data_IF_176461024764
#
_entry.id   IF_176461024764
#
_cell.length_a   1.000
_cell.length_b   1.000
_cell.length_c   1.000
_cell.angle_alpha   90.00
_cell.angle_beta   90.00
_cell.angle_gamma   90.00
#
_symmetry.space_group_name_H-M   'P 1'
#
loop_
_entity.id
_entity.type
_entity.pdbx_description
1 polymer ?
#
# COMPACT_ATOMS: atom_id res chain seq x y z
N UNK A 1 13.86 18.98 -47.64
CA UNK A 1 12.93 17.57 -47.85
C UNK A 1 13.33 16.22 -46.91
N UNK A 2 14.69 15.64 -47.11
CA UNK A 2 15.85 14.80 -46.42
C UNK A 2 15.31 15.05 -44.71
N UNK A 3 16.24 16.28 -44.52
CA UNK A 3 16.38 16.60 -42.66
C UNK A 3 15.10 17.23 -42.25
N UNK A 4 14.45 17.58 -43.16
CA UNK A 4 13.00 18.00 -42.79
C UNK A 4 12.37 16.74 -42.00
N UNK A 5 12.06 15.87 -42.72
CA UNK A 5 11.70 14.00 -41.95
C UNK A 5 12.43 13.63 -41.17
N UNK A 6 13.79 14.21 -41.08
CA UNK A 6 15.06 13.22 -39.55
C UNK A 6 14.89 14.31 -38.54
N UNK A 7 14.59 15.56 -38.73
CA UNK A 7 14.18 16.50 -37.67
C UNK A 7 12.69 16.20 -36.87
N UNK A 8 11.92 15.79 -37.72
CA UNK A 8 10.83 15.42 -37.17
C UNK A 8 10.33 14.21 -36.30
N UNK A 9 11.21 13.47 -37.23
CA UNK A 9 11.54 11.40 -36.54
C UNK A 9 11.99 12.21 -35.00
N UNK A 10 12.80 13.01 -34.86
CA UNK A 10 13.90 13.41 -33.60
C UNK A 10 13.07 13.72 -32.89
N UNK A 11 12.26 15.02 -33.23
CA UNK A 11 11.15 15.76 -32.22
C UNK A 11 10.32 15.04 -31.63
N UNK A 12 9.42 14.45 -32.13
CA UNK A 12 8.25 13.14 -31.88
C UNK A 12 9.18 11.79 -31.48
N UNK A 13 10.16 11.95 -31.75
CA UNK A 13 10.51 10.64 -30.30
C UNK A 13 11.03 11.31 -28.98
N UNK A 14 11.55 12.47 -29.12
CA UNK A 14 11.90 12.83 -28.01
C UNK A 14 10.03 13.36 -26.83
N UNK A 15 9.42 13.82 -27.71
CA UNK A 15 7.77 13.98 -27.25
C UNK A 15 7.60 12.57 -26.62
N UNK A 16 7.69 10.92 -27.06
CA UNK A 16 7.50 9.63 -26.99
C UNK A 16 8.36 9.50 -25.74
N UNK A 17 9.29 9.94 -25.48
CA UNK A 17 9.94 9.54 -24.81
C UNK A 17 9.63 10.24 -23.39
N UNK A 18 9.32 11.27 -23.19
CA UNK A 18 8.46 11.87 -22.11
C UNK A 18 7.41 12.00 -21.69
N UNK A 19 6.71 11.51 -22.80
CA UNK A 19 5.54 10.85 -22.73
C UNK A 19 5.48 9.79 -21.94
N UNK A 20 6.29 8.66 -21.82
CA UNK A 20 6.62 7.22 -21.59
C UNK A 20 6.35 7.42 -20.56
N UNK A 21 7.71 8.48 -19.79
CA UNK A 21 8.21 8.55 -18.35
C UNK A 21 6.86 8.85 -17.70
N UNK A 22 6.14 9.72 -18.22
CA UNK A 22 5.13 10.58 -17.94
C UNK A 22 3.70 9.11 -16.74
N UNK A 23 3.68 8.15 -18.27
CA UNK A 23 2.69 7.13 -18.10
C UNK A 23 3.55 5.76 -17.30
N UNK A 24 4.79 6.04 -17.16
CA UNK A 24 5.62 4.82 -15.96
C UNK A 24 5.07 5.57 -14.52
N UNK A 25 4.82 6.95 -14.33
CA UNK A 25 5.15 7.33 -13.43
C UNK A 25 3.37 7.34 -12.91
N UNK A 26 2.58 7.38 -13.32
CA UNK A 26 0.88 7.16 -13.49
C UNK A 26 0.66 5.52 -12.58
N UNK A 27 1.36 5.04 -13.88
CA UNK A 27 0.92 3.96 -13.06
C UNK A 27 1.50 2.74 -11.97
N UNK A 28 2.74 3.55 -11.23
CA UNK A 28 3.10 3.03 -10.41
C UNK A 28 2.70 4.07 -9.38
N UNK A 29 2.28 5.07 -9.47
CA UNK A 29 1.48 6.40 -8.51
C UNK A 29 0.16 5.75 -8.25
N UNK A 30 -1.01 5.02 -9.54
CA UNK A 30 -2.13 4.44 -9.22
C UNK A 30 -2.23 3.20 -8.17
N UNK A 31 -0.99 2.38 -8.49
CA UNK A 31 -0.89 1.08 -7.48
C UNK A 31 -0.10 1.39 -6.07
N UNK A 32 0.21 2.61 -5.72
CA UNK A 32 0.41 2.64 -4.10
C UNK A 32 -1.10 3.20 -3.81
N UNK A 33 -1.73 4.66 -4.45
CA UNK A 33 -3.11 4.92 -4.06
C UNK A 33 -3.95 3.30 -3.71
N UNK A 34 -4.13 2.35 -4.50
CA UNK A 34 -4.80 1.28 -4.18
C UNK A 34 -4.17 0.42 -3.38
N UNK A 35 -2.89 0.04 -3.18
CA UNK A 35 -2.63 -0.70 -2.05
C UNK A 35 -2.50 -0.08 -0.80
N UNK A 36 -2.34 1.45 -0.56
CA UNK A 36 -2.40 2.58 0.37
C UNK A 36 -4.21 2.29 1.01
N UNK A 37 -4.99 2.85 0.09
CA UNK A 37 -6.50 2.54 0.39
C UNK A 37 -6.79 1.14 0.68
N UNK A 38 -6.47 -0.25 0.46
CA UNK A 38 -6.59 -1.15 0.56
C UNK A 38 -6.13 -1.59 1.94
N UNK A 39 -5.08 -1.38 2.53
CA UNK A 39 -4.26 -1.70 3.81
C UNK A 39 -5.08 -0.83 4.85
N UNK A 40 -5.60 0.55 4.31
CA UNK A 40 -5.93 1.29 5.42
C UNK A 40 -7.53 0.74 5.46
N UNK A 41 -8.42 0.06 4.88
CA UNK A 41 -9.44 -0.39 5.24
C UNK A 41 -9.40 -2.11 5.86
N UNK A 42 -8.54 -2.90 5.60
CA UNK A 42 -8.40 -3.84 5.75
C UNK A 42 -7.70 -3.70 7.22
N UNK A 43 -6.69 -2.53 7.48
CA UNK A 43 -6.35 -2.34 9.06
C UNK A 43 -7.50 -2.51 9.78
N UNK A 44 -8.90 -1.42 9.56
CA UNK A 44 -10.20 -0.91 9.81
C UNK A 44 -10.64 -2.13 10.31
N UNK A 45 -11.06 -2.79 9.49
CA UNK A 45 -12.05 -4.15 9.45
C UNK A 45 -11.19 -5.36 10.57
N UNK A 46 -9.75 -5.32 10.48
CA UNK A 46 -9.49 -6.46 11.12
C UNK A 46 -9.19 -6.10 12.32
N UNK A 47 -9.16 -4.38 12.68
CA UNK A 47 -9.74 -4.21 14.19
C UNK A 47 -10.99 -4.36 14.57
N UNK A 48 -11.57 -4.06 13.99
CA UNK A 48 -13.37 -4.13 14.59
C UNK A 48 -13.13 -5.78 14.49
N UNK A 49 -13.03 -6.97 13.77
CA UNK A 49 -12.99 -8.04 14.19
C UNK A 49 -12.20 -8.48 16.18
N UNK A 50 -11.23 -7.52 16.06
CA UNK A 50 -10.84 -7.66 17.41
C UNK A 50 -11.43 -7.41 18.39
N UNK A 51 -12.93 -6.17 18.20
CA UNK A 51 -13.55 -6.28 19.55
C UNK A 51 -14.23 -7.40 18.94
N UNK A 52 -14.92 -8.34 18.11
CA UNK A 52 -15.55 -9.34 18.14
C UNK A 52 -15.25 -10.84 18.89
N UNK A 53 -13.95 -10.89 18.27
CA UNK A 53 -12.99 -12.05 18.91
C UNK A 53 -11.83 -12.05 19.56
N UNK A 54 -11.09 -12.42 20.22
CA UNK A 54 -10.02 -13.05 20.61
C UNK A 54 -8.62 -13.88 19.92
N UNK A 55 -9.08 -14.02 18.95
CA UNK A 55 -8.73 -14.96 18.11
C UNK A 55 -7.57 -14.02 17.31
N UNK A 56 -6.65 -13.63 17.65
CA UNK A 56 -5.66 -13.23 16.86
C UNK A 56 -5.26 -14.01 15.16
N UNK A 57 -5.38 -14.87 15.27
CA UNK A 57 -5.50 -15.29 14.03
C UNK A 57 -6.11 -15.29 12.82
N UNK A 58 -7.90 -15.46 13.17
CA UNK A 58 -8.98 -14.53 12.77
C UNK A 58 -8.74 -13.38 12.23
N UNK A 59 -8.09 -12.40 13.19
CA UNK A 59 -7.71 -10.94 13.01
C UNK A 59 -6.73 -10.61 12.18
N UNK A 60 -5.55 -11.25 12.09
CA UNK A 60 -4.60 -11.44 11.38
C UNK A 60 -5.30 -11.74 10.06
N UNK A 61 -5.88 -12.84 9.70
CA UNK A 61 -6.17 -13.63 8.17
C UNK A 61 -7.34 -12.37 7.77
N UNK A 62 -7.78 -11.72 8.36
CA UNK A 62 -9.10 -10.96 7.74
C UNK A 62 -8.34 -10.08 7.35
N UNK A 63 -6.57 -8.62 7.85
CA UNK A 63 -6.33 -8.01 7.38
C UNK A 63 -5.96 -8.63 5.89
N UNK A 64 -4.90 -9.63 5.93
CA UNK A 64 -4.06 -10.53 4.69
C UNK A 64 -5.29 -9.97 3.69
N UNK A 65 -6.36 -10.81 3.81
CA UNK A 65 -7.22 -10.95 2.34
C UNK A 65 -7.91 -9.20 2.10
N UNK A 66 -8.00 -8.46 3.56
CA UNK A 66 -8.23 -6.97 2.78
C UNK A 66 -7.26 -6.24 2.35
N UNK A 67 -6.26 -6.99 2.06
CA UNK A 67 -5.14 -6.22 1.72
C UNK A 67 -4.82 -6.32 0.06
N UNK A 68 -4.87 -5.41 -0.67
CA UNK A 68 -4.90 -6.14 -2.27
C UNK A 68 -3.83 -5.63 -2.76
N UNK A 69 -3.59 -6.04 -4.01
CA UNK A 69 -1.70 -5.73 -5.17
C UNK A 69 -0.72 -6.23 -3.88
N UNK A 70 -0.92 -6.43 -2.77
CA UNK A 70 0.71 -6.75 -1.66
C UNK A 70 0.17 -7.64 -0.97
N UNK A 71 1.92 -8.25 -0.76
CA UNK A 71 1.74 -9.28 0.19
C UNK A 71 2.03 -8.33 1.95
N UNK A 72 1.15 -8.33 2.77
CA UNK A 72 1.19 -7.57 4.08
C UNK A 72 1.48 -8.41 5.12
N UNK A 73 2.76 -7.88 5.81
CA UNK A 73 2.91 -8.47 7.27
C UNK A 73 2.45 -8.07 8.09
N UNK A 74 1.70 -8.67 8.89
CA UNK A 74 0.47 -8.12 9.85
C UNK A 74 1.10 -8.33 10.95
N UNK A 75 0.62 -7.53 11.95
CA UNK A 75 0.97 -7.58 13.27
C UNK A 75 -0.27 -6.79 14.50
N UNK A 76 -0.87 -7.75 15.40
CA UNK A 76 -1.74 -7.50 16.03
C UNK A 76 -1.07 -7.63 17.42
N UNK A 77 -1.16 -6.47 18.20
CA UNK A 77 -1.37 -6.28 20.13
C UNK A 77 -2.89 -6.09 20.38
N UNK A 78 -2.77 -6.76 20.90
CA UNK A 78 -4.63 -7.33 21.75
C UNK A 78 -3.59 -7.08 23.13
N UNK A 79 -4.52 -6.35 23.78
CA UNK A 79 -4.37 -5.81 25.78
C UNK A 79 -5.92 -6.09 26.14
N UNK A 80 -6.26 -5.59 27.14
CA UNK A 80 -7.64 -6.02 28.08
C UNK A 80 -8.50 -4.82 27.49
N UNK A 81 -8.16 -4.14 27.20
CA UNK A 81 -8.83 -2.68 26.59
C UNK A 81 -8.75 -2.50 25.34
N UNK A 82 -7.78 -2.83 24.22
CA UNK A 82 -7.79 -2.33 23.04
C UNK A 82 -6.79 -3.70 22.19
N UNK A 83 -7.63 -3.96 20.80
CA UNK A 83 -7.03 -4.21 19.70
C UNK A 83 -6.34 -3.69 18.69
N UNK A 84 -4.77 -3.80 18.57
CA UNK A 84 -4.14 -2.26 17.92
C UNK A 84 -4.06 -3.51 16.37
N UNK A 85 -4.29 -3.10 15.64
CA UNK A 85 -3.29 -4.06 14.09
C UNK A 85 -2.81 -2.83 13.03
N UNK A 86 -1.49 -3.39 12.97
CA UNK A 86 -0.94 -2.74 12.11
C UNK A 86 -0.58 -3.86 11.02
N UNK A 87 -0.83 -3.08 9.79
CA UNK A 87 -0.67 -3.59 8.36
C UNK A 87 0.58 -3.16 7.68
N UNK A 88 1.83 -3.69 7.28
CA UNK A 88 2.84 -3.15 6.97
C UNK A 88 3.36 -3.72 5.50
N UNK A 89 3.60 -3.26 4.19
CA UNK A 89 4.08 -3.80 2.94
C UNK A 89 5.31 -3.14 2.66
N UNK A 90 6.14 -3.69 1.45
CA UNK A 90 6.95 -2.86 0.69
C UNK A 90 6.28 -2.68 -0.71
N UNK A 91 6.03 -2.03 -0.95
CA UNK A 91 5.66 -1.00 -1.90
C UNK A 91 6.73 -1.32 -3.00
N UNK A 92 6.91 -2.43 -4.14
CA UNK A 92 8.10 -2.21 -5.36
C UNK A 92 7.31 -1.72 -6.63
N UNK A 93 8.14 -0.58 -6.85
CA UNK A 93 7.69 0.28 -8.60
C UNK A 93 7.59 -0.86 -9.21
N UNK A 94 6.46 -1.46 -10.32
CA UNK A 94 6.74 -1.88 -11.82
C UNK A 94 8.21 -1.16 -12.62
N UNK A 95 8.05 0.15 -12.56
CA UNK A 95 8.69 0.57 -13.69
C UNK A 95 10.03 1.11 -12.03
N UNK A 96 11.16 0.87 -13.59
CA UNK A 96 12.21 0.87 -12.87
C UNK A 96 12.69 2.38 -12.61
N UNK A 97 12.36 3.39 -12.81
CA UNK A 97 12.41 4.94 -12.65
C UNK A 97 12.22 5.04 -11.03
N UNK A 98 11.54 5.21 -10.25
CA UNK A 98 11.46 5.61 -9.53
C UNK A 98 12.20 4.86 -8.46
N UNK A 99 12.85 3.28 -8.71
CA UNK A 99 13.82 2.67 -7.59
C UNK A 99 15.12 3.41 -7.55
N UNK A 100 15.61 3.93 -9.32
CA UNK A 100 16.63 4.57 -9.94
C UNK A 100 17.00 5.86 -8.93
N UNK A 101 15.72 6.90 -9.26
CA UNK A 101 15.68 7.96 -8.00
C UNK A 101 15.67 7.91 -6.72
N UNK A 102 15.01 6.97 -6.42
CA UNK A 102 15.31 7.00 -4.64
C UNK A 102 16.16 6.31 -4.23
N UNK A 103 16.70 5.67 -4.89
CA UNK A 103 17.62 4.58 -4.18
C UNK A 103 17.74 3.15 -3.70
N UNK A 104 16.57 3.18 -3.13
CA UNK A 104 15.51 1.90 -2.43
C UNK A 104 14.97 1.04 -3.95
N UNK A 105 14.77 -0.05 -3.26
CA UNK A 105 14.52 -1.31 -4.30
C UNK A 105 12.44 -1.74 -3.53
N UNK A 106 12.44 -0.69 -2.64
CA UNK A 106 10.67 -0.64 -2.58
C UNK A 106 10.52 1.02 -1.15
N UNK A 107 9.51 0.79 -1.24
CA UNK A 107 8.93 2.04 -0.33
C UNK A 107 8.12 1.55 0.93
N UNK A 108 8.36 1.05 2.00
CA UNK A 108 7.57 0.57 3.01
C UNK A 108 6.56 1.65 3.23
N UNK A 109 5.21 0.90 3.21
CA UNK A 109 4.04 1.39 3.74
C UNK A 109 3.61 0.57 4.82
N UNK A 110 3.26 1.74 5.85
CA UNK A 110 2.36 0.99 7.31
C UNK A 110 1.48 2.22 7.32
N UNK A 111 0.20 1.21 8.07
CA UNK A 111 -1.08 1.19 8.62
C UNK A 111 -1.28 0.65 9.88
N UNK A 112 -2.10 1.84 10.26
CA UNK A 112 -2.57 1.28 11.77
C UNK A 112 -4.29 1.44 12.14
N UNK A 113 -4.46 0.67 12.55
CA UNK A 113 -6.07 1.14 13.52
C UNK A 113 -6.32 0.21 14.49
N UNK A 114 -7.20 0.63 15.69
CA UNK A 114 -6.76 0.57 17.01
C UNK A 114 -8.81 0.55 17.28
N UNK A 115 -9.59 -0.44 17.91
CA UNK A 115 -10.73 -0.44 18.63
C UNK A 115 -10.59 -1.04 19.71
N UNK A 116 -11.00 -0.43 20.95
CA UNK A 116 -11.46 -0.64 22.20
C UNK A 116 -12.60 -1.88 22.52
N UNK A 117 -12.12 -2.67 23.37
CA UNK A 117 -12.64 -4.04 23.59
C UNK A 117 -13.84 -3.89 24.95
N UNK A 118 -15.32 -3.64 24.76
CA UNK A 118 -16.26 -3.08 25.46
C UNK A 118 -16.48 -4.51 26.15
N UNK A 119 -15.71 -4.52 27.86
CA UNK A 119 -16.46 -5.76 28.58
C UNK A 119 -15.25 -5.36 29.78
N UNK A 120 -14.74 -5.20 29.67
CA UNK A 120 -13.81 -5.11 31.56
C UNK A 120 -14.21 -4.01 31.91
N UNK A 121 -15.02 -3.79 32.30
CA UNK A 121 -15.30 -3.55 33.64
C UNK A 121 -14.41 -3.72 35.12
N UNK A 122 -13.73 -3.96 35.14
CA UNK A 122 -12.67 -4.11 36.71
C UNK A 122 -13.31 -3.26 37.51
N UNK A 123 -14.77 -3.79 38.32
CA UNK A 123 -14.91 -2.99 39.08
C UNK A 123 -14.02 -3.23 40.65
N UNK A 124 -13.90 -2.19 41.19
CA UNK A 124 -13.28 -2.18 42.38
C UNK A 124 -13.65 -3.15 43.84
#
# INVERSE_FOLDING_TARGET
MAAEIGQAMVETAMVIMVLMLLLMGIFDFGRVVVIYASMTAAAQDAAHMGALTSNTGVIQTTAIEGTVMAVPTVTVVRTTTYTNVTVTTTFRPITPFISVFTGSSGIVLTQSARVAILGTVVSP
#
